data_IF_329349642945
#
_entry.id   IF_329349642945
#
_cell.length_a   1.000
_cell.length_b   1.000
_cell.length_c   1.000
_cell.angle_alpha   90.00
_cell.angle_beta   90.00
_cell.angle_gamma   90.00
#
_symmetry.space_group_name_H-M   'P 1'
#
loop_
_entity.id
_entity.type
_entity.pdbx_description
1 polymer ?
#
# COMPACT_ATOMS: atom_id res chain seq x y z
N UNK A 1 22.39 1.93 7.73
CA UNK A 1 20.57 1.90 7.88
C UNK A 1 20.07 0.97 6.71
N UNK A 2 19.45 0.39 7.06
CA UNK A 2 19.06 -1.32 6.29
C UNK A 2 17.73 -0.67 5.70
N UNK A 3 17.95 -0.75 4.12
CA UNK A 3 16.82 -0.40 3.45
C UNK A 3 15.69 -1.17 3.23
N UNK A 4 14.61 -1.32 3.36
CA UNK A 4 13.24 -2.26 3.02
C UNK A 4 12.16 -1.77 2.62
N UNK A 5 11.30 -2.54 1.85
CA UNK A 5 10.04 -2.47 1.19
C UNK A 5 8.73 -2.91 2.36
N UNK A 6 7.72 -2.20 2.24
CA UNK A 6 6.70 -2.71 3.20
C UNK A 6 5.47 -2.77 1.64
N UNK A 7 5.10 -4.26 1.47
CA UNK A 7 4.00 -4.43 0.65
C UNK A 7 2.53 -4.39 1.32
N UNK A 8 1.32 -3.83 1.02
CA UNK A 8 -0.04 -3.70 1.07
C UNK A 8 -0.90 -4.44 0.12
N UNK A 9 -1.76 -4.99 0.40
CA UNK A 9 -3.15 -4.74 -0.69
C UNK A 9 -4.64 -4.21 -0.16
N UNK A 10 -4.91 -3.78 -1.08
CA UNK A 10 -6.36 -2.82 -0.36
C UNK A 10 -7.19 -3.29 -1.49
N UNK A 11 -8.54 -3.62 -1.47
CA UNK A 11 -9.69 -3.88 -2.13
C UNK A 11 -10.64 -2.95 -1.26
N UNK A 12 -11.61 -3.10 -2.51
CA UNK A 12 -13.19 -2.11 -2.64
C UNK A 12 -13.67 -2.31 -1.16
N UNK A 13 -13.78 -3.62 -0.70
CA UNK A 13 -14.78 -4.08 0.81
C UNK A 13 -13.87 -3.38 2.17
N UNK A 14 -12.15 -2.73 1.92
CA UNK A 14 -12.00 -2.10 3.13
C UNK A 14 -12.54 -0.89 3.59
N UNK A 15 -12.04 -0.92 5.18
CA UNK A 15 -12.65 0.48 5.63
C UNK A 15 -11.73 1.21 5.60
N UNK A 16 -11.88 2.56 5.38
CA UNK A 16 -11.64 3.95 5.04
C UNK A 16 -10.71 4.12 6.13
N UNK A 17 -11.19 3.97 7.18
CA UNK A 17 -10.94 4.07 8.69
C UNK A 17 -9.67 3.42 9.25
N UNK A 18 -9.86 1.93 8.61
CA UNK A 18 -9.43 1.26 9.08
C UNK A 18 -7.53 1.41 8.19
N UNK A 19 -7.84 1.49 7.03
CA UNK A 19 -6.71 2.00 5.78
C UNK A 19 -6.09 3.08 6.16
N UNK A 20 -6.55 4.28 6.78
CA UNK A 20 -6.01 5.37 7.34
C UNK A 20 -5.29 4.88 8.54
N UNK A 21 -5.82 4.77 9.25
CA UNK A 21 -4.84 3.65 10.64
C UNK A 21 -4.12 2.87 10.66
N UNK A 22 -3.56 2.05 9.14
CA UNK A 22 -2.54 0.90 8.75
C UNK A 22 -1.57 2.18 8.53
N UNK A 23 -1.61 2.65 7.22
CA UNK A 23 -0.75 3.85 6.84
C UNK A 23 -0.53 4.92 7.92
N UNK A 24 -1.05 5.07 8.85
CA UNK A 24 -0.73 5.64 9.72
C UNK A 24 0.70 5.10 10.68
N UNK A 25 0.00 4.13 10.77
CA UNK A 25 1.12 3.46 11.45
C UNK A 25 2.33 2.86 10.80
N UNK A 26 2.40 2.42 9.43
CA UNK A 26 3.26 2.11 8.91
C UNK A 26 4.71 3.26 8.57
N UNK A 27 4.13 4.54 8.63
CA UNK A 27 4.95 5.60 8.44
C UNK A 27 5.18 6.81 9.63
N UNK A 28 4.38 5.47 10.68
CA UNK A 28 4.99 6.13 12.14
C UNK A 28 6.10 5.78 12.78
N UNK A 29 6.52 4.72 12.17
CA UNK A 29 7.44 4.03 12.46
C UNK A 29 8.91 4.60 13.08
N UNK A 30 9.73 4.26 14.20
CA UNK A 30 10.82 4.66 14.40
C UNK A 30 12.03 4.01 12.88
N UNK A 31 11.80 3.20 12.53
CA UNK A 31 12.10 2.20 11.31
C UNK A 31 11.91 2.70 10.21
N UNK A 32 11.54 4.09 9.00
CA UNK A 32 10.48 4.10 7.97
C UNK A 32 10.96 3.24 6.97
N UNK A 33 9.76 2.63 6.62
CA UNK A 33 10.47 1.83 5.24
C UNK A 33 10.95 2.96 4.19
N UNK A 34 11.73 2.36 2.98
CA UNK A 34 12.07 3.06 2.17
C UNK A 34 11.05 3.26 0.78
N UNK A 35 10.19 2.36 0.58
CA UNK A 35 9.22 2.64 -0.22
C UNK A 35 8.14 1.27 0.72
N UNK A 36 7.13 2.19 0.11
CA UNK A 36 5.94 0.84 0.49
C UNK A 36 4.71 1.04 -0.57
N UNK A 37 4.54 -0.06 -1.22
CA UNK A 37 3.87 -0.76 -2.42
C UNK A 37 2.78 -0.99 -1.95
N UNK A 38 1.79 -0.56 -2.14
CA UNK A 38 0.37 -0.16 -1.63
C UNK A 38 -0.43 -0.61 -3.35
N UNK A 39 -1.02 -2.02 -3.40
CA UNK A 39 -1.52 -2.85 -4.50
C UNK A 39 -3.17 -2.36 -4.56
N UNK A 40 -3.63 -1.52 -5.79
CA UNK A 40 -5.31 -1.71 -5.52
C UNK A 40 -5.58 -2.91 -6.31
N UNK A 41 -6.19 -3.58 -5.44
CA UNK A 41 -6.82 -5.12 -5.91
C UNK A 41 -8.29 -4.67 -6.56
N UNK A 42 -8.18 -4.11 -8.18
CA UNK A 42 -8.98 -3.77 -8.33
C UNK A 42 -9.86 -2.41 -8.20
N UNK A 43 -10.81 -1.79 -8.52
CA UNK A 43 -11.21 -0.35 -8.72
C UNK A 43 -11.57 -0.60 -6.96
N UNK A 44 -11.30 0.74 -6.52
CA UNK A 44 -11.87 1.63 -4.94
C UNK A 44 -12.86 2.11 -4.89
N UNK A 45 -14.01 2.02 -3.68
CA UNK A 45 -14.53 3.32 -3.60
C UNK A 45 -13.87 4.89 -3.19
N UNK A 46 -15.07 6.00 -3.81
CA UNK A 46 -14.26 7.44 -3.12
C UNK A 46 -13.28 7.47 -2.07
N UNK A 47 -13.92 7.09 -1.12
CA UNK A 47 -13.46 7.05 0.18
C UNK A 47 -11.81 6.31 0.46
N UNK A 48 -11.92 5.55 -0.13
CA UNK A 48 -10.35 4.54 0.05
C UNK A 48 -9.67 5.38 -1.12
N UNK A 49 -10.21 5.59 -2.31
CA UNK A 49 -9.39 6.69 -3.20
C UNK A 49 -8.65 8.04 -2.49
N UNK A 50 -9.78 8.67 -1.23
CA UNK A 50 -9.09 9.87 -0.99
C UNK A 50 -8.31 9.83 -0.12
N UNK A 51 -8.15 8.20 0.86
CA UNK A 51 -7.15 8.05 1.96
C UNK A 51 -5.91 7.88 1.05
N UNK A 52 -5.50 7.09 0.38
CA UNK A 52 -4.71 6.38 -0.58
C UNK A 52 -3.67 7.88 -1.05
N UNK A 53 -4.89 9.19 -1.92
CA UNK A 53 -4.20 9.96 -2.40
C UNK A 53 -3.88 10.61 -1.23
N UNK A 54 -4.54 10.83 0.18
CA UNK A 54 -3.26 12.08 1.07
C UNK A 54 -2.33 11.47 1.45
N UNK A 55 -2.44 10.33 1.29
CA UNK A 55 -1.06 9.43 1.67
C UNK A 55 0.42 9.70 0.31
N UNK A 56 -0.58 9.44 -0.49
CA UNK A 56 0.60 9.80 -1.61
C UNK A 56 0.72 11.80 -1.63
N UNK A 57 0.36 12.55 -1.52
CA UNK A 57 0.39 13.62 -1.44
C UNK A 57 1.24 14.12 -0.46
N UNK A 58 1.30 12.94 0.95
CA UNK A 58 2.98 13.76 2.40
C UNK A 58 3.59 12.78 2.24
N UNK A 59 3.75 11.33 1.34
CA UNK A 59 4.93 10.66 1.45
C UNK A 59 5.06 10.03 0.25
N UNK A 60 6.49 10.38 -0.07
CA UNK A 60 6.77 10.17 -1.91
C UNK A 60 7.14 8.77 -1.93
N UNK A 61 7.51 8.03 -0.50
CA UNK A 61 8.08 6.19 -0.52
C UNK A 61 6.32 5.81 -1.02
N UNK A 62 5.63 6.15 -0.96
CA UNK A 62 4.12 5.32 -1.25
C UNK A 62 4.17 5.04 -2.72
N UNK A 63 4.04 4.45 -3.06
CA UNK A 63 3.85 3.93 -4.45
C UNK A 63 2.92 2.70 -4.93
N UNK A 64 1.88 3.17 -5.74
CA UNK A 64 -0.07 2.87 -5.88
C UNK A 64 0.56 1.97 -7.21
N UNK A 65 -0.04 1.09 -7.10
CA UNK A 65 -0.28 -0.20 -8.48
C UNK A 65 -1.54 -0.46 -8.10
N UNK A 66 -2.17 0.14 -9.48
CA UNK A 66 -3.77 -0.24 -9.15
C UNK A 66 -3.99 -1.26 -10.44
N UNK A 67 -4.75 -2.11 -10.07
CA UNK A 67 -5.06 -3.30 -11.13
C UNK A 67 -6.50 -3.15 -11.76
N UNK A 68 -6.48 -3.70 -12.84
CA UNK A 68 -7.61 -3.26 -13.52
C UNK A 68 -9.33 -4.05 -13.10
N UNK A 69 -9.05 -4.81 -12.38
CA UNK A 69 -10.06 -5.98 -11.74
C UNK A 69 -9.49 -6.27 -10.47
N UNK A 70 -10.61 -6.80 -9.65
CA UNK A 70 -10.08 -7.77 -8.58
C UNK A 70 -9.48 -9.16 -9.08
N UNK A 71 -8.72 -9.17 -8.87
CA UNK A 71 -7.78 -10.70 -8.77
C UNK A 71 -7.84 -11.52 -7.71
N UNK A 72 -7.83 -11.34 -6.21
CA UNK A 72 -7.53 -11.74 -5.01
C UNK A 72 -6.01 -11.61 -3.87
N UNK A 73 -6.13 -11.56 -2.65
CA UNK A 73 -4.97 -11.31 -2.12
C UNK A 73 -3.69 -12.02 -2.88
N UNK A 74 -3.76 -13.52 -3.11
CA UNK A 74 -2.61 -13.44 -3.56
C UNK A 74 -2.24 -12.89 -4.39
N UNK A 75 -3.09 -13.27 -6.00
CA UNK A 75 -2.28 -12.25 -6.99
C UNK A 75 -1.69 -10.79 -7.03
N UNK A 76 -2.37 -10.07 -6.05
CA UNK A 76 -2.39 -8.74 -5.92
C UNK A 76 -0.92 -8.69 -5.26
N UNK A 77 -0.47 -9.57 -4.56
CA UNK A 77 0.76 -9.19 -3.49
C UNK A 77 1.60 -9.64 -4.62
N UNK A 78 1.37 -10.92 -5.40
CA UNK A 78 2.58 -10.98 -6.72
C UNK A 78 2.48 -9.83 -7.29
N UNK A 79 2.04 -9.07 -7.76
CA UNK A 79 1.85 -8.15 -8.45
C UNK A 79 2.83 -6.96 -7.69
N UNK A 80 2.55 -6.94 -6.91
CA UNK A 80 3.05 -5.79 -5.71
C UNK A 80 4.84 -6.01 -5.63
N UNK A 81 4.90 -7.71 -5.72
CA UNK A 81 6.16 -8.12 -5.38
C UNK A 81 7.24 -7.71 -6.34
N UNK A 82 6.85 -7.23 -7.79
CA UNK A 82 7.63 -7.12 -8.74
C UNK A 82 7.83 -5.88 -8.95
N UNK A 83 7.18 -4.50 -7.73
CA UNK A 83 7.91 -3.26 -7.95
C UNK A 83 8.39 -3.13 -6.88
N UNK A 84 8.54 -4.16 -5.61
CA UNK A 84 9.64 -4.12 -4.41
C UNK A 84 11.16 -4.14 -4.86
N UNK A 85 11.53 -3.43 -4.33
CA UNK A 85 13.08 -2.69 -5.33
C UNK A 85 13.96 -3.72 -3.82
N UNK A 86 13.37 -3.75 -2.41
CA UNK A 86 14.55 -3.95 -1.47
C UNK A 86 13.97 -5.58 -0.21
N UNK A 87 14.56 -5.87 0.50
CA UNK A 87 14.01 -6.53 1.12
C UNK A 87 12.43 -6.22 2.12
N UNK A 88 11.16 -7.25 1.52
CA UNK A 88 9.93 -7.51 1.64
C UNK A 88 9.93 -7.70 3.03
N UNK A 89 9.49 -6.32 4.12
CA UNK A 89 8.12 -7.05 5.61
C UNK A 89 7.16 -6.91 4.77
N UNK A 90 6.30 -7.83 4.60
CA UNK A 90 4.38 -7.77 4.27
C UNK A 90 4.31 -7.53 5.78
N UNK A 91 2.78 -6.83 5.14
CA UNK A 91 1.95 -6.30 6.34
C UNK A 91 0.60 -6.68 6.08
#
# INVERSE_FOLDING_TARGET
>A
MQSFSVLLSLYHKESALFLHQSLESVFAQTLLPTEVILVEDGPLSEELHAVVKEFMDRYLELKVIPLVENQGLGRALNEGLKHCSYDIVAR
#
